data_IF_631856284820
#
_entry.id   IF_631856284820
#
_cell.length_a   1.000
_cell.length_b   1.000
_cell.length_c   1.000
_cell.angle_alpha   90.00
_cell.angle_beta   90.00
_cell.angle_gamma   90.00
#
_symmetry.space_group_name_H-M   'P 1'
#
loop_
_entity.id
_entity.type
_entity.pdbx_description
1 polymer ?
#
# COMPACT_ATOMS: atom_id res chain seq x y z
N UNK A 1 8.72 -3.63 -35.37
CA UNK A 1 7.49 -3.83 -35.95
C UNK A 1 6.83 -4.50 -34.92
N UNK A 2 6.43 -3.34 -34.06
CA UNK A 2 5.35 -4.10 -32.79
C UNK A 2 3.70 -4.13 -33.63
N UNK A 3 3.62 -4.95 -33.20
CA UNK A 3 2.18 -5.58 -33.91
C UNK A 3 1.11 -4.40 -33.48
N UNK A 4 0.27 -4.33 -34.32
CA UNK A 4 -1.16 -3.32 -33.52
C UNK A 4 -2.00 -4.46 -32.45
N UNK A 5 -2.11 -4.32 -31.70
CA UNK A 5 -2.70 -4.87 -30.43
C UNK A 5 -4.71 -4.71 -30.81
N UNK A 6 -4.82 -5.91 -30.99
CA UNK A 6 -6.41 -5.78 -31.35
C UNK A 6 -7.30 -5.04 -30.32
N UNK A 7 -8.11 -4.44 -30.99
CA UNK A 7 -9.08 -3.34 -30.33
C UNK A 7 -9.46 -3.74 -29.31
N UNK A 8 -10.21 -5.13 -29.28
CA UNK A 8 -11.11 -5.97 -28.58
C UNK A 8 -10.48 -6.07 -27.18
N UNK A 9 -9.09 -6.42 -27.16
CA UNK A 9 -8.28 -7.21 -26.07
C UNK A 9 -7.80 -5.53 -25.24
N UNK A 10 -7.88 -4.65 -26.29
CA UNK A 10 -7.31 -3.31 -25.22
C UNK A 10 -8.76 -3.12 -24.16
N UNK A 11 -9.96 -2.87 -24.86
CA UNK A 11 -11.32 -2.48 -24.46
C UNK A 11 -11.75 -3.89 -23.18
N UNK A 12 -11.86 -4.66 -23.36
CA UNK A 12 -11.35 -5.94 -22.19
C UNK A 12 -10.23 -5.46 -21.17
N UNK A 13 -9.24 -4.85 -21.27
CA UNK A 13 -7.98 -4.69 -20.43
C UNK A 13 -8.77 -3.25 -19.29
N UNK A 14 -9.27 -1.77 -20.31
CA UNK A 14 -9.89 -0.88 -19.58
C UNK A 14 -11.00 -0.80 -18.51
N UNK A 15 -11.84 -2.35 -19.21
CA UNK A 15 -13.21 -2.28 -18.55
C UNK A 15 -12.85 -3.17 -17.05
N UNK A 16 -11.59 -3.92 -17.14
CA UNK A 16 -11.14 -4.80 -16.07
C UNK A 16 -10.51 -3.96 -14.81
N UNK A 17 -9.58 -3.19 -15.16
CA UNK A 17 -8.81 -1.63 -14.48
C UNK A 17 -9.99 -0.78 -14.06
N UNK A 18 -11.15 -0.47 -14.70
CA UNK A 18 -12.15 0.50 -14.45
C UNK A 18 -12.89 -0.21 -13.12
N UNK A 19 -13.04 -1.44 -13.51
CA UNK A 19 -14.07 -2.24 -12.68
C UNK A 19 -13.67 -2.78 -11.30
N UNK A 20 -12.55 -2.72 -11.27
CA UNK A 20 -11.24 -3.24 -9.54
C UNK A 20 -11.06 -1.67 -8.64
N UNK A 21 -11.16 -0.81 -10.23
CA UNK A 21 -11.18 0.44 -8.94
C UNK A 21 -11.98 0.97 -8.63
N UNK A 22 -13.39 0.85 -9.32
CA UNK A 22 -14.92 1.36 -8.44
C UNK A 22 -14.69 0.36 -7.37
N UNK A 23 -14.56 -0.95 -7.48
CA UNK A 23 -14.53 -2.32 -6.41
C UNK A 23 -13.67 -2.14 -5.43
N UNK A 24 -12.52 -1.15 -5.59
CA UNK A 24 -11.63 -1.20 -4.46
C UNK A 24 -11.90 0.38 -3.86
N UNK A 25 -12.21 0.88 -4.37
CA UNK A 25 -13.37 2.46 -3.66
C UNK A 25 -14.39 2.21 -2.87
N UNK A 26 -15.36 1.41 -3.40
CA UNK A 26 -16.19 1.30 -2.11
C UNK A 26 -15.83 0.86 -0.66
N UNK A 27 -15.41 -0.13 -0.66
CA UNK A 27 -14.74 -0.78 0.85
C UNK A 27 -14.05 0.49 1.81
N UNK A 28 -13.52 1.40 0.70
CA UNK A 28 -12.46 2.36 1.30
C UNK A 28 -13.10 3.51 2.13
N UNK A 29 -14.45 4.24 0.72
CA UNK A 29 -15.35 5.06 1.09
C UNK A 29 -15.94 4.34 2.19
N UNK A 30 -16.27 3.92 2.54
CA UNK A 30 -17.56 2.60 3.07
C UNK A 30 -16.36 2.74 4.81
N UNK A 31 -15.00 2.55 5.16
CA UNK A 31 -14.29 2.52 6.07
C UNK A 31 -14.12 3.88 6.94
N UNK A 32 -14.19 5.31 5.86
CA UNK A 32 -13.95 5.86 5.75
C UNK A 32 -14.99 7.22 6.62
N UNK A 33 -16.30 6.69 5.77
CA UNK A 33 -17.69 7.13 6.35
C UNK A 33 -17.83 6.41 7.93
N UNK A 34 -17.83 5.07 8.45
CA UNK A 34 -17.72 4.83 9.35
C UNK A 34 -16.86 5.33 10.46
N UNK A 35 -15.36 5.62 10.20
CA UNK A 35 -14.37 6.20 10.96
C UNK A 35 -14.97 7.80 11.50
N UNK A 36 -15.53 8.57 10.55
CA UNK A 36 -15.89 9.73 10.79
C UNK A 36 -17.24 10.01 11.14
N UNK A 37 -18.38 8.45 11.98
CA UNK A 37 -19.34 8.13 12.17
C UNK A 37 -19.03 9.30 13.77
N UNK A 38 -19.95 9.51 14.33
CA UNK A 38 -18.80 10.45 15.68
C UNK A 38 -19.67 9.39 17.12
N UNK A 39 -19.65 8.13 17.11
CA UNK A 39 -20.09 7.22 17.84
C UNK A 39 -19.74 6.22 18.71
N UNK A 40 -18.00 6.99 18.51
CA UNK A 40 -17.22 6.12 19.09
C UNK A 40 -15.81 7.09 19.13
N UNK A 41 -15.30 7.24 20.97
CA UNK A 41 -14.31 8.14 21.41
C UNK A 41 -12.82 8.57 20.23
N UNK A 42 -12.51 9.43 19.85
CA UNK A 42 -11.17 9.09 19.06
C UNK A 42 -9.96 8.39 20.03
N UNK A 43 -9.58 7.56 19.53
CA UNK A 43 -8.53 6.76 19.65
C UNK A 43 -7.33 7.40 19.08
N UNK A 44 -6.11 7.46 19.23
CA UNK A 44 -5.07 8.16 18.82
C UNK A 44 -4.59 7.07 17.54
N UNK A 45 -4.92 5.58 17.49
CA UNK A 45 -5.05 4.57 16.83
C UNK A 45 -5.48 5.20 15.09
N UNK A 46 -6.87 5.84 15.47
CA UNK A 46 -7.72 6.19 14.29
C UNK A 46 -6.96 6.87 13.03
N UNK A 47 -6.13 7.90 14.08
CA UNK A 47 -5.09 9.16 12.76
C UNK A 47 -4.55 8.43 12.00
N UNK A 48 -3.75 7.26 12.65
CA UNK A 48 -2.85 6.21 11.23
C UNK A 48 -3.69 5.30 10.30
N UNK A 49 -4.57 4.68 10.96
CA UNK A 49 -6.14 4.32 9.74
C UNK A 49 -6.46 5.16 9.37
N UNK A 50 -6.97 6.50 9.62
CA UNK A 50 -6.96 6.92 8.67
C UNK A 50 -6.47 7.73 7.54
N UNK A 51 -4.75 7.97 8.19
CA UNK A 51 -3.51 8.13 7.29
C UNK A 51 -3.62 7.60 6.07
N UNK A 52 -3.11 6.02 6.50
CA UNK A 52 -3.19 5.08 5.65
C UNK A 52 -4.36 4.75 4.69
N UNK A 53 -5.79 5.18 4.80
CA UNK A 53 -7.14 5.10 3.72
C UNK A 53 -6.86 5.99 3.31
N UNK A 54 -6.48 7.48 3.72
CA UNK A 54 -5.82 8.42 2.53
C UNK A 54 -4.65 7.99 1.93
N UNK A 55 -3.98 7.70 2.09
CA UNK A 55 -2.58 7.56 0.81
C UNK A 55 -3.33 6.53 -0.25
N UNK A 56 -3.81 5.29 0.33
CA UNK A 56 -4.05 4.41 -0.33
C UNK A 56 -5.33 4.65 -1.57
N UNK A 57 -6.40 5.58 -0.96
CA UNK A 57 -7.71 6.30 -1.86
C UNK A 57 -7.08 7.36 -2.90
N UNK A 58 -5.91 8.12 -1.88
CA UNK A 58 -5.31 8.43 -2.98
C UNK A 58 -4.45 8.17 -3.62
N UNK A 59 -3.88 6.85 -3.43
CA UNK A 59 -3.37 6.11 -5.06
C UNK A 59 -4.27 5.34 -5.98
N UNK A 60 -5.28 4.77 -5.93
CA UNK A 60 -6.64 4.23 -6.51
C UNK A 60 -7.16 5.34 -7.18
N UNK A 61 -7.39 6.89 -6.47
CA UNK A 61 -8.08 7.75 -7.68
C UNK A 61 -7.03 8.41 -8.09
N UNK A 62 -5.86 8.94 -7.53
CA UNK A 62 -4.82 9.79 -8.43
C UNK A 62 -4.69 9.00 -9.32
N UNK A 63 -3.70 7.88 -9.37
CA UNK A 63 -2.53 7.15 -10.28
C UNK A 63 -3.42 6.34 -10.77
N UNK A 64 -4.05 5.20 -10.20
CA UNK A 64 -4.76 4.00 -11.10
C UNK A 64 -6.10 4.56 -11.88
N UNK A 65 -7.02 5.19 -11.20
CA UNK A 65 -7.54 5.60 -12.29
C UNK A 65 -7.88 6.92 -12.75
N UNK A 66 -7.27 8.21 -12.33
CA UNK A 66 -7.11 8.99 -13.16
C UNK A 66 -5.38 9.42 -14.51
N UNK A 67 -4.80 8.64 -14.01
CA UNK A 67 -3.19 8.56 -14.48
C UNK A 67 -3.05 7.44 -15.50
N UNK A 68 -3.36 6.27 -14.89
CA UNK A 68 -3.35 4.64 -15.54
C UNK A 68 -4.46 4.87 -16.62
N UNK A 69 -5.44 4.62 -16.12
CA UNK A 69 -6.83 4.03 -16.94
C UNK A 69 -7.73 5.15 -17.90
N UNK A 70 -7.17 6.10 -17.62
CA UNK A 70 -7.41 7.66 -18.42
C UNK A 70 -6.57 7.59 -19.19
N UNK A 71 -5.27 7.15 -19.16
CA UNK A 71 -4.53 6.59 -20.46
C UNK A 71 -4.65 5.42 -21.43
N UNK A 72 -5.54 4.22 -20.59
CA UNK A 72 -6.01 2.94 -21.36
C UNK A 72 -6.93 3.68 -22.19
N UNK A 73 -7.99 4.98 -21.73
CA UNK A 73 -8.97 4.92 -22.80
C UNK A 73 -8.91 6.48 -23.67
N UNK A 74 -7.83 7.81 -23.41
CA UNK A 74 -7.87 8.42 -24.13
C UNK A 74 -6.57 8.13 -25.13
N UNK A 75 -5.23 7.32 -24.64
CA UNK A 75 -4.28 7.27 -25.40
C UNK A 75 -3.79 7.68 -24.58
N UNK A 76 -2.05 7.69 -25.14
CA UNK A 76 -0.78 8.27 -24.54
C UNK A 76 -0.74 9.80 -24.60
N UNK A 77 -1.24 10.73 -23.81
CA UNK A 77 -1.41 12.12 -23.98
C UNK A 77 -0.86 12.71 -22.62
N UNK A 78 0.21 11.95 -21.75
CA UNK A 78 1.48 12.14 -20.59
C UNK A 78 2.57 12.36 -21.66
N UNK A 79 2.95 13.60 -21.70
CA UNK A 79 4.16 13.87 -22.28
C UNK A 79 5.31 12.57 -21.41
N UNK A 80 6.35 12.55 -22.48
CA UNK A 80 7.29 11.63 -21.86
C UNK A 80 8.31 12.38 -20.82
N UNK A 81 8.05 13.78 -20.80
CA UNK A 81 9.18 14.46 -19.56
C UNK A 81 8.10 14.36 -18.36
N UNK A 82 7.16 14.03 -18.12
CA UNK A 82 5.99 13.80 -16.84
C UNK A 82 5.67 12.29 -16.47
N UNK A 83 6.42 11.56 -17.43
CA UNK A 83 6.01 10.19 -16.50
C UNK A 83 6.72 10.01 -15.60
N UNK A 84 8.22 10.09 -15.32
CA UNK A 84 8.60 9.58 -14.12
C UNK A 84 7.75 10.45 -13.03
N UNK A 85 7.06 11.62 -13.30
CA UNK A 85 6.30 12.26 -12.06
C UNK A 85 5.05 11.23 -11.49
N UNK A 86 4.88 10.81 -12.15
CA UNK A 86 3.49 9.14 -11.96
C UNK A 86 3.98 8.28 -11.33
N UNK A 87 5.27 8.11 -11.59
CA UNK A 87 5.51 6.70 -10.95
C UNK A 87 5.84 7.41 -9.40
N UNK A 88 6.63 8.18 -9.54
CA UNK A 88 7.37 8.81 -8.35
C UNK A 88 5.91 9.06 -7.34
N UNK A 89 5.07 10.04 -7.33
CA UNK A 89 3.27 9.74 -6.82
C UNK A 89 3.02 8.52 -6.52
N UNK A 90 2.96 7.65 -7.53
CA UNK A 90 2.41 6.52 -7.09
C UNK A 90 3.47 5.55 -5.80
N UNK A 91 4.47 5.76 -6.18
CA UNK A 91 5.77 4.91 -5.07
C UNK A 91 5.32 5.61 -3.83
N UNK A 92 5.48 7.42 -3.65
CA UNK A 92 5.41 8.27 -2.51
C UNK A 92 4.42 7.97 -2.09
N UNK A 93 2.99 7.38 -2.42
CA UNK A 93 1.89 7.02 -1.83
C UNK A 93 1.86 5.55 -0.95
N UNK A 94 2.43 4.70 -1.58
CA UNK A 94 2.35 3.43 -1.43
C UNK A 94 3.34 3.12 -0.21
N UNK A 95 4.29 4.38 -0.32
CA UNK A 95 5.49 4.30 1.18
C UNK A 95 4.91 4.94 1.93
N UNK A 96 3.74 6.15 2.01
CA UNK A 96 3.36 6.85 2.98
C UNK A 96 2.17 5.78 4.08
N UNK A 97 1.55 4.98 3.00
CA UNK A 97 0.30 3.81 3.65
C UNK A 97 2.04 2.93 4.14
N UNK A 98 2.58 2.63 3.53
CA UNK A 98 3.42 1.43 3.96
C UNK A 98 3.77 1.70 5.31
N UNK A 99 4.63 3.30 5.38
CA UNK A 99 5.13 3.61 7.01
C UNK A 99 4.80 3.76 7.90
N UNK A 100 3.00 4.47 7.44
CA UNK A 100 1.87 4.40 8.09
C UNK A 100 1.89 2.80 9.06
N UNK A 101 1.59 1.84 8.36
CA UNK A 101 1.00 0.72 8.48
C UNK A 101 2.26 0.48 9.59
N UNK A 102 3.41 0.37 9.20
CA UNK A 102 4.80 0.38 10.29
C UNK A 102 4.68 0.82 12.03
N UNK A 103 3.93 2.21 11.60
CA UNK A 103 3.78 2.45 13.07
C UNK A 103 1.90 2.22 13.30
N UNK A 104 1.34 1.40 12.91
CA UNK A 104 0.46 0.72 13.74
C UNK A 104 0.80 0.07 14.01
N UNK A 105 1.50 -1.37 13.45
CA UNK A 105 2.50 -2.18 14.06
C UNK A 105 3.35 -1.86 15.17
N UNK A 106 3.78 -0.77 15.35
CA UNK A 106 4.81 -0.44 16.67
C UNK A 106 3.51 -0.04 17.66
N UNK A 107 2.63 0.88 17.41
CA UNK A 107 1.68 0.75 17.85
C UNK A 107 1.26 -0.18 18.99
N UNK A 108 0.71 -0.94 18.14
CA UNK A 108 0.36 -2.38 18.74
C UNK A 108 1.55 -3.24 20.00
N UNK A 109 2.27 -3.61 19.49
CA UNK A 109 3.78 -3.51 19.87
C UNK A 109 3.80 -2.77 21.39
N UNK A 110 3.91 -1.33 21.39
CA UNK A 110 3.76 -0.79 22.57
C UNK A 110 2.73 -0.86 23.52
N UNK A 111 1.31 -1.24 23.05
CA UNK A 111 0.30 -1.45 24.06
C UNK A 111 0.90 -2.89 24.91
N UNK A 112 1.42 -3.81 24.10
CA UNK A 112 1.38 -4.79 25.33
C UNK A 112 2.60 -5.60 26.12
N UNK A 113 3.74 -4.40 25.28
CA UNK A 113 5.00 -4.44 26.03
C UNK A 113 5.10 -3.34 27.02
N UNK A 114 4.64 -2.33 27.14
CA UNK A 114 4.59 -1.20 27.97
C UNK A 114 3.55 0.02 28.05
N UNK A 115 2.55 -0.39 28.51
CA UNK A 115 1.07 -0.17 28.74
C UNK A 115 1.18 1.60 29.37
N UNK A 116 2.09 1.38 30.63
CA UNK A 116 2.54 2.75 31.07
C UNK A 116 3.15 3.93 30.30
N UNK A 117 3.69 3.33 28.98
CA UNK A 117 4.65 4.12 28.67
C UNK A 117 3.40 4.77 26.81
N UNK A 118 2.56 3.60 26.76
CA UNK A 118 1.82 4.38 25.63
C UNK A 118 1.26 5.72 25.40
N UNK A 119 0.79 6.39 26.55
CA UNK A 119 -0.07 7.09 26.34
C UNK A 119 1.02 8.34 26.25
N UNK A 120 2.23 8.40 26.78
CA UNK A 120 3.42 9.48 26.46
C UNK A 120 3.72 9.33 24.91
N UNK A 121 3.57 8.34 23.97
CA UNK A 121 4.25 7.85 22.70
C UNK A 121 2.85 8.07 21.90
N UNK A 122 1.74 7.34 22.56
CA UNK A 122 1.05 8.10 21.15
C UNK A 122 -0.70 8.19 21.84
N UNK A 123 -0.17 9.49 21.78
CA UNK A 123 -1.08 10.56 22.26
C UNK A 123 -1.34 11.41 20.75
N UNK A 124 -2.36 11.84 20.82
CA UNK A 124 -3.04 12.96 19.61
C UNK A 124 -2.50 13.93 19.28
N UNK A 125 -1.42 14.41 19.69
CA UNK A 125 -0.18 14.98 18.99
C UNK A 125 0.86 14.24 18.83
N UNK A 126 1.50 13.66 19.64
CA UNK A 126 2.38 12.37 18.90
C UNK A 126 2.08 12.07 17.77
N UNK A 127 1.03 11.18 17.66
CA UNK A 127 0.64 10.46 16.41
C UNK A 127 0.44 11.14 15.50
N UNK A 128 -0.39 12.56 15.46
CA UNK A 128 -0.64 13.29 14.51
C UNK A 128 0.97 13.67 13.87
N UNK A 129 1.82 14.26 14.95
CA UNK A 129 3.57 14.37 14.73
C UNK A 129 4.06 13.12 13.53
N UNK A 130 4.13 11.73 14.28
CA UNK A 130 4.06 10.62 13.75
C UNK A 130 3.93 10.44 11.74
N UNK A 131 2.78 10.50 11.62
CA UNK A 131 2.16 10.23 10.46
C UNK A 131 2.64 10.99 9.65
N UNK A 132 2.47 12.90 10.34
CA UNK A 132 3.27 13.65 8.95
C UNK A 132 5.20 13.37 8.89
N UNK A 133 5.46 12.90 9.70
CA UNK A 133 6.80 11.81 9.99
C UNK A 133 6.85 11.18 8.74
N UNK A 134 5.94 9.93 8.67
CA UNK A 134 6.02 9.23 7.65
C UNK A 134 5.41 9.34 6.53
N UNK A 135 5.05 10.75 6.41
CA UNK A 135 4.50 11.38 5.13
C UNK A 135 5.84 12.06 3.83
N UNK A 136 6.75 12.81 5.19
CA UNK A 136 7.55 13.38 4.55
C UNK A 136 8.96 12.68 4.64
N UNK A 137 8.78 11.28 5.28
CA UNK A 137 10.06 10.48 5.10
C UNK A 137 9.81 9.72 3.58
N UNK A 138 8.60 9.01 3.50
CA UNK A 138 8.00 8.48 2.17
C UNK A 138 8.00 9.54 0.74
N UNK A 139 7.61 10.80 0.69
CA UNK A 139 8.26 11.43 -0.30
C UNK A 139 9.52 11.91 -0.87
N UNK A 140 10.19 11.97 0.50
CA UNK A 140 11.72 12.51 0.38
C UNK A 140 12.76 11.16 -0.01
N UNK A 141 12.50 10.15 0.44
CA UNK A 141 12.80 8.63 0.08
C UNK A 141 12.49 8.47 -1.43
N UNK A 142 11.26 8.58 -2.32
CA UNK A 142 10.99 8.76 -3.33
C UNK A 142 11.51 9.66 -4.18
N UNK A 143 12.08 10.12 -3.75
CA UNK A 143 12.65 11.73 -4.93
C UNK A 143 13.46 11.06 -5.81
N UNK A 144 14.95 10.05 -5.53
CA UNK A 144 15.45 9.67 -6.42
C UNK A 144 14.60 9.26 -7.78
N UNK A 145 13.94 8.57 -7.60
CA UNK A 145 12.93 7.83 -8.86
C UNK A 145 12.42 9.38 -10.13
N UNK A 146 12.68 11.02 -9.51
CA UNK A 146 12.08 12.18 -10.55
C UNK A 146 13.69 11.86 -11.46
N UNK A 147 14.95 11.53 -11.22
CA UNK A 147 16.14 10.84 -12.08
C UNK A 147 15.46 10.07 -13.12
N UNK A 148 15.74 10.58 -14.55
CA UNK A 148 15.57 9.74 -15.78
C UNK A 148 15.83 8.71 -15.34
N UNK A 149 17.23 8.64 -15.38
CA UNK A 149 18.31 7.09 -15.14
C UNK A 149 17.70 6.26 -14.08
N UNK A 150 16.98 7.01 -13.03
CA UNK A 150 16.26 6.07 -12.10
C UNK A 150 14.71 5.97 -11.78
N UNK A 151 14.60 6.18 -13.25
CA UNK A 151 12.80 6.47 -13.44
C UNK A 151 12.06 5.24 -13.04
N UNK A 152 10.70 5.51 -12.43
CA UNK A 152 9.48 4.63 -12.25
C UNK A 152 8.62 5.10 -13.34
N UNK A 153 7.77 4.57 -14.10
CA UNK A 153 7.56 5.00 -15.32
C UNK A 153 6.47 3.97 -15.64
N UNK A 154 4.93 4.60 -15.95
CA UNK A 154 3.89 3.60 -16.44
C UNK A 154 4.14 3.34 -17.98
N UNK A 155 4.42 2.36 -18.54
CA UNK A 155 4.50 2.57 -19.89
C UNK A 155 3.14 1.96 -20.78
N UNK A 156 2.58 2.51 -21.28
CA UNK A 156 1.03 2.46 -21.77
C UNK A 156 1.00 1.21 -23.37
N UNK A 157 2.11 0.57 -23.62
CA UNK A 157 2.31 -0.05 -24.52
C UNK A 157 2.37 -1.80 -24.04
N UNK A 158 3.01 -1.32 -22.59
CA UNK A 158 3.05 -3.39 -21.97
C UNK A 158 2.03 -2.94 -20.96
N UNK A 159 1.12 -2.17 -20.41
CA UNK A 159 0.45 -1.85 -19.84
C UNK A 159 0.87 -1.82 -18.40
N UNK A 160 2.24 -2.15 -17.78
CA UNK A 160 2.63 -1.92 -16.97
C UNK A 160 3.48 -1.17 -16.17
N UNK A 161 3.79 -0.64 -15.26
CA UNK A 161 5.04 0.14 -14.30
C UNK A 161 6.10 -0.59 -14.72
N UNK A 162 7.32 -0.40 -15.07
CA UNK A 162 8.78 -0.32 -15.17
C UNK A 162 9.85 0.70 -14.51
N UNK A 163 10.38 0.07 -14.05
CA UNK A 163 11.77 0.72 -13.83
C UNK A 163 12.80 1.20 -14.93
N UNK A 164 13.58 2.03 -15.13
CA UNK A 164 14.50 1.94 -15.75
C UNK A 164 15.66 1.03 -15.97
N UNK A 165 15.84 0.99 -17.44
CA UNK A 165 16.86 -0.54 -18.01
C UNK A 165 18.46 0.11 -17.01
N UNK A 166 18.85 1.95 -16.49
CA UNK A 166 19.64 1.77 -16.66
C UNK A 166 20.25 1.27 -15.35
N UNK A 167 21.71 1.29 -14.95
CA UNK A 167 22.04 0.64 -13.73
C UNK A 167 21.69 1.05 -12.16
N UNK A 168 21.01 2.38 -12.28
CA UNK A 168 20.36 3.15 -11.32
C UNK A 168 18.89 2.36 -11.15
N UNK A 169 18.08 2.45 -12.07
CA UNK A 169 16.96 1.64 -12.19
C UNK A 169 16.75 0.05 -11.83
N UNK A 170 17.67 -0.41 -12.08
CA UNK A 170 17.94 -1.53 -11.61
C UNK A 170 18.30 -1.98 -9.95
N UNK A 171 18.85 -1.03 -9.89
CA UNK A 171 19.77 -0.98 -8.27
C UNK A 171 18.24 -0.94 -7.68
N UNK A 172 17.95 0.20 -7.98
CA UNK A 172 16.69 0.45 -7.24
C UNK A 172 15.59 -0.44 -6.55
N UNK A 173 15.14 -1.05 -8.49
CA UNK A 173 14.65 -2.39 -8.37
C UNK A 173 14.62 -3.44 -7.81
N UNK A 174 15.74 -3.54 -7.77
CA UNK A 174 16.65 -5.07 -6.90
C UNK A 174 16.11 -4.52 -4.91
N UNK A 175 16.87 -3.43 -4.86
CA UNK A 175 17.75 -3.01 -3.19
C UNK A 175 16.18 -2.39 -2.72
N UNK A 176 15.51 -1.49 -3.31
CA UNK A 176 14.90 -0.95 -2.79
C UNK A 176 13.35 -1.14 -2.67
N UNK A 177 12.72 -1.79 -4.31
CA UNK A 177 11.61 -2.38 -4.28
C UNK A 177 11.51 -3.72 -3.85
N UNK A 178 12.15 -4.50 -3.53
CA UNK A 178 12.03 -6.49 -3.41
C UNK A 178 12.84 -6.15 -2.02
N UNK A 179 14.31 -5.89 -1.99
CA UNK A 179 15.22 -6.17 -0.52
C UNK A 179 14.22 -5.67 0.56
N UNK A 180 14.48 -4.27 0.65
CA UNK A 180 13.98 -3.61 1.36
C UNK A 180 12.42 -3.79 1.97
N UNK A 181 11.76 -3.52 0.99
CA UNK A 181 10.51 -3.55 1.53
C UNK A 181 9.80 -5.15 1.93
N UNK A 182 10.52 -6.25 1.64
CA UNK A 182 10.60 -8.04 1.99
C UNK A 182 11.30 -7.73 3.33
N UNK A 183 12.07 -7.10 3.90
CA UNK A 183 13.08 -7.22 5.28
C UNK A 183 12.00 -7.06 5.64
N UNK A 184 11.51 -5.35 5.72
CA UNK A 184 10.43 -4.54 6.72
C UNK A 184 9.50 -5.60 6.65
N UNK A 185 9.02 -5.94 5.83
CA UNK A 185 7.50 -6.65 5.73
C UNK A 185 7.28 -7.93 6.56
N UNK A 186 8.56 -8.70 6.78
CA UNK A 186 9.11 -9.94 7.55
C UNK A 186 9.11 -9.23 8.93
N UNK A 187 9.67 -8.31 9.40
CA UNK A 187 9.97 -7.29 10.31
C UNK A 187 8.52 -7.31 11.44
N UNK A 188 7.77 -6.62 10.61
CA UNK A 188 6.51 -5.82 10.92
C UNK A 188 5.73 -7.10 11.34
N UNK A 189 5.72 -8.40 10.27
CA UNK A 189 4.98 -9.48 10.57
C UNK A 189 5.60 -10.26 11.71
N UNK A 190 6.94 -9.79 12.14
CA UNK A 190 7.26 -11.08 13.31
C UNK A 190 6.98 -10.11 14.95
N UNK A 191 7.08 -8.83 14.77
CA UNK A 191 6.86 -7.93 15.61
C UNK A 191 4.91 -7.97 16.15
N UNK A 192 4.11 -8.16 14.80
CA UNK A 192 2.75 -8.43 14.93
C UNK A 192 2.05 -9.94 15.32
N UNK A 193 2.90 -10.78 15.44
CA UNK A 193 2.60 -12.25 15.51
C UNK A 193 3.32 -11.94 17.12
N UNK A 194 4.61 -11.53 17.67
CA UNK A 194 4.89 -11.45 18.80
C UNK A 194 3.83 -10.61 19.45
N UNK A 195 3.24 -9.64 19.39
CA UNK A 195 2.72 -8.74 19.97
C UNK A 195 0.91 -9.18 20.26
N UNK A 196 0.62 -10.32 19.01
CA UNK A 196 -0.26 -11.23 19.18
C UNK A 196 -0.41 -12.36 20.19
N UNK A 197 1.27 -13.09 20.30
CA UNK A 197 1.09 -13.99 21.24
C UNK A 197 1.89 -13.73 22.33
N UNK A 198 1.81 -12.47 22.56
CA UNK A 198 2.47 -11.87 24.65
C UNK A 198 0.41 -11.23 24.62
N UNK A 199 -0.30 -10.85 23.32
CA UNK A 199 -1.85 -10.41 24.33
C UNK A 199 -2.48 -11.72 24.52
N UNK A 200 -2.43 -13.21 23.73
CA UNK A 200 -2.95 -14.05 24.14
C UNK A 200 -2.39 -14.47 25.55
N UNK A 201 -1.24 -15.19 25.78
CA UNK A 201 -0.77 -15.02 27.04
C UNK A 201 -1.04 -14.17 28.53
N UNK A 202 -1.36 -12.95 27.95
CA UNK A 202 -2.05 -11.83 29.25
C UNK A 202 -3.46 -12.13 29.23
N UNK A 203 -4.01 -12.64 28.31
CA UNK A 203 -5.88 -12.94 28.16
C UNK A 203 -6.02 -14.00 28.76
N UNK A 204 -4.59 -15.09 28.86
CA UNK A 204 -4.71 -16.28 29.35
C UNK A 204 -4.61 -16.68 30.82
N UNK A 205 -3.56 -15.37 31.65
CA UNK A 205 -3.29 -15.39 32.78
C UNK A 205 -4.27 -14.53 33.81
N UNK A 206 -4.88 -13.43 33.19
CA UNK A 206 -6.15 -12.96 33.39
C UNK A 206 -7.30 -13.50 33.12
N UNK A 207 -8.12 -13.72 33.79
CA UNK A 207 -9.86 -14.42 33.35
C UNK A 207 -10.90 -13.38 33.60
N UNK A 208 -10.13 -12.67 32.18
CA UNK A 208 -11.09 -11.40 30.73
C UNK A 208 -12.31 -12.68 30.80
N UNK A 209 -13.23 -11.76 31.01
CA UNK A 209 -14.81 -12.43 30.05
C UNK A 209 -14.79 -12.88 28.68
N UNK A 210 -15.35 -13.81 28.11
CA UNK A 210 -14.58 -14.51 27.26
C UNK A 210 -15.32 -13.19 25.79
N UNK A 211 -15.80 -12.38 26.35
CA UNK A 211 -16.77 -11.48 25.56
C UNK A 211 -15.21 -10.73 24.77
N UNK A 212 -14.84 -10.38 25.89
CA UNK A 212 -13.78 -8.54 25.48
C UNK A 212 -12.43 -9.72 24.70
N UNK A 213 -12.01 -10.53 25.16
CA UNK A 213 -10.99 -11.33 24.13
C UNK A 213 -11.25 -11.75 22.99
N UNK A 214 -12.89 -11.99 22.22
CA UNK A 214 -12.74 -12.23 21.06
C UNK A 214 -12.98 -11.34 20.41
N UNK A 215 -13.05 -10.06 20.30
CA UNK A 215 -13.48 -8.83 19.51
C UNK A 215 -12.18 -8.36 19.22
N UNK A 216 -11.12 -8.31 19.62
CA UNK A 216 -10.03 -7.28 19.48
C UNK A 216 -8.88 -8.39 18.75
N UNK A 217 -9.01 -9.55 18.27
CA UNK A 217 -8.65 -10.46 17.55
C UNK A 217 -8.16 -10.74 15.72
N UNK A 218 -9.23 -9.91 15.77
CA UNK A 218 -9.55 -9.70 14.37
C UNK A 218 -8.64 -8.69 13.49
N UNK A 219 -8.40 -7.48 14.32
CA UNK A 219 -7.54 -6.43 14.03
C UNK A 219 -5.60 -7.13 13.64
N UNK A 220 -5.48 -8.14 14.52
CA UNK A 220 -4.19 -8.47 14.29
C UNK A 220 -3.93 -8.94 12.98
N UNK A 221 -4.83 -10.46 13.41
CA UNK A 221 -5.03 -10.96 11.73
C UNK A 221 -4.63 -10.13 10.32
N UNK A 222 -5.90 -9.15 10.42
CA UNK A 222 -5.98 -8.14 9.41
C UNK A 222 -4.60 -7.96 8.54
N UNK A 223 -4.06 -7.34 10.15
CA UNK A 223 -2.73 -6.89 9.99
C UNK A 223 -1.22 -7.70 8.96
N UNK A 224 -1.90 -9.12 9.29
CA UNK A 224 -0.56 -9.90 9.22
C UNK A 224 -1.43 -10.30 7.47
N UNK A 225 -2.41 -10.41 7.31
CA UNK A 225 -2.98 -10.38 6.10
C UNK A 225 -2.62 -9.39 5.22
N UNK A 226 -2.93 -8.41 5.66
CA UNK A 226 -2.27 -7.12 4.90
C UNK A 226 -1.01 -7.04 4.50
N UNK A 227 0.33 -7.30 5.23
CA UNK A 227 1.42 -7.69 5.18
C UNK A 227 1.30 -8.76 4.34
N UNK A 228 0.88 -9.73 4.24
CA UNK A 228 1.16 -10.68 2.97
C UNK A 228 1.11 -10.48 2.18
N UNK A 229 -0.46 -9.45 1.89
CA UNK A 229 -0.89 -9.05 0.58
C UNK A 229 0.54 -8.08 0.05
N UNK A 230 0.79 -7.24 0.82
CA UNK A 230 2.18 -6.53 0.45
C UNK A 230 3.36 -7.64 -0.31
N UNK A 231 3.89 -8.55 0.12
CA UNK A 231 5.17 -9.24 -0.12
C UNK A 231 4.44 -9.58 -1.24
N UNK A 232 3.15 -10.16 -1.48
CA UNK A 232 2.43 -10.62 -2.74
C UNK A 232 2.40 -10.08 -3.77
N UNK A 233 2.12 -9.03 -3.52
CA UNK A 233 2.27 -7.88 -4.34
C UNK A 233 3.55 -7.96 -5.15
N UNK A 234 4.58 -7.65 -4.60
CA UNK A 234 6.17 -7.43 -4.76
C UNK A 234 6.60 -8.42 -5.86
N UNK A 235 6.31 -9.61 -4.96
CA UNK A 235 6.42 -11.07 -6.00
C UNK A 235 5.89 -11.15 -7.56
N UNK A 236 5.05 -10.54 -7.28
CA UNK A 236 4.19 -10.77 -8.63
C UNK A 236 4.70 -9.55 -9.31
N UNK A 237 4.79 -8.75 -8.96
CA UNK A 237 5.85 -7.21 -9.44
C UNK A 237 7.19 -8.06 -10.31
N UNK A 238 7.68 -8.53 -9.51
CA UNK A 238 9.23 -9.28 -10.52
C UNK A 238 8.74 -10.24 -11.20
N UNK A 239 8.17 -11.13 -11.16
CA UNK A 239 7.62 -12.31 -11.28
C UNK A 239 6.80 -11.94 -12.59
N UNK A 240 6.09 -11.21 -12.81
CA UNK A 240 5.92 -10.52 -14.34
C UNK A 240 6.88 -10.40 -15.16
N UNK A 241 8.14 -9.86 -15.16
CA UNK A 241 9.22 -9.73 -15.63
C UNK A 241 9.75 -11.17 -16.84
N UNK A 242 8.86 -11.99 -15.98
CA UNK A 242 9.47 -13.20 -16.58
C UNK A 242 8.39 -14.03 -17.74
N UNK A 243 7.36 -13.61 -17.36
CA UNK A 243 5.99 -13.75 -18.27
C UNK A 243 5.91 -12.82 -19.68
N UNK A 244 5.61 -13.74 -20.90
CA UNK A 244 5.42 -12.68 -22.06
C UNK A 244 4.29 -12.51 -22.43
N UNK A 245 2.63 -12.72 -21.67
CA UNK A 245 1.77 -12.47 -22.05
C UNK A 245 1.45 -11.20 -21.08
N UNK A 246 0.78 -9.81 -22.11
CA UNK A 246 0.80 -9.00 -21.48
C UNK A 246 -0.28 -8.83 -20.48
N UNK A 247 -1.92 -9.87 -20.74
CA UNK A 247 -2.29 -9.91 -19.82
C UNK A 247 -2.59 -10.18 -19.02
N UNK A 248 -1.78 -11.19 -18.41
CA UNK A 248 -0.65 -11.73 -17.47
C UNK A 248 -0.53 -10.96 -16.61
N UNK A 249 0.76 -10.06 -17.13
CA UNK A 249 1.69 -8.82 -16.84
C UNK A 249 0.50 -7.64 -15.94
N UNK A 250 -0.26 -7.41 -16.70
CA UNK A 250 -0.91 -6.76 -16.48
C UNK A 250 -1.83 -6.99 -14.61
N UNK A 251 -2.02 -7.82 -15.07
CA UNK A 251 -2.78 -8.71 -13.93
C UNK A 251 -1.60 -8.80 -12.66
N UNK A 252 -0.81 -8.98 -12.71
CA UNK A 252 0.03 -9.32 -12.11
C UNK A 252 1.10 -7.85 -11.14
N UNK A 253 0.98 -6.96 -11.92
CA UNK A 253 1.61 -5.71 -11.64
C UNK A 253 0.55 -5.01 -11.36
N UNK A 254 -0.66 -4.64 -11.91
CA UNK A 254 -1.89 -3.48 -11.76
C UNK A 254 -3.20 -4.19 -10.54
N UNK A 255 -3.10 -5.25 -10.89
CA UNK A 255 -4.89 -5.56 -10.01
C UNK A 255 -3.97 -6.23 -9.13
N UNK A 256 -3.25 -6.50 -8.99
CA UNK A 256 -2.56 -7.12 -7.69
C UNK A 256 -2.17 -6.25 -6.64
N UNK A 257 -1.97 -5.05 -7.21
CA UNK A 257 -1.44 -3.83 -6.36
C UNK A 257 -2.73 -3.25 -6.00
N UNK A 258 -4.01 -3.64 -7.07
CA UNK A 258 -4.73 -2.51 -6.59
C UNK A 258 -5.88 -3.46 -5.22
N UNK A 259 -5.53 -4.88 -5.50
CA UNK A 259 -6.07 -5.87 -4.40
C UNK A 259 -5.09 -5.41 -2.59
N UNK A 260 -4.19 -5.16 -2.98
CA UNK A 260 -3.31 -5.05 -1.71
C UNK A 260 -3.90 -3.49 -1.53
N UNK A 261 -3.87 -2.36 -1.85
CA UNK A 261 -4.22 -1.09 -1.64
C UNK A 261 -6.01 -0.35 -1.05
N UNK A 262 -6.87 -2.07 -1.87
CA UNK A 262 -8.07 -2.16 -1.51
C UNK A 262 -8.08 -2.87 0.14
N UNK A 263 -7.26 -3.62 0.71
CA UNK A 263 -7.12 -4.47 1.86
C UNK A 263 -7.16 -3.03 3.23
N UNK A 264 -8.30 -2.71 2.82
CA UNK A 264 -8.56 -1.66 4.32
C UNK A 264 -8.54 -2.15 5.93
N UNK A 265 -7.34 -1.89 6.96
CA UNK A 265 -7.18 -2.54 8.04
C UNK A 265 -8.44 -2.03 8.88
#
# INVERSE_FOLDING_TARGET
>A
MKEARPFRSLIDMQTKALAVDIIGLVPLLLVIVQMLSPRRYLIPVRYLILSKLIADGLEIIVVMMLLVASQLIFGDWIQTKYRPIVGYLALSLQYSSFYTSLALTLNRFMVVMNPLRYNFLFNEKTTVIMVVICWLFAWIHNLIYLKPECSFTYDPTILQFVFSNDRCGAALSLYQDLVYNVVLALLSTAVDIFSLTRLRSMSSRTRRSPGESKREKPWFLQATINSFLYVLMLASFHISDYVNDVTVQFLLTVIVWQMWLSAAP
#
